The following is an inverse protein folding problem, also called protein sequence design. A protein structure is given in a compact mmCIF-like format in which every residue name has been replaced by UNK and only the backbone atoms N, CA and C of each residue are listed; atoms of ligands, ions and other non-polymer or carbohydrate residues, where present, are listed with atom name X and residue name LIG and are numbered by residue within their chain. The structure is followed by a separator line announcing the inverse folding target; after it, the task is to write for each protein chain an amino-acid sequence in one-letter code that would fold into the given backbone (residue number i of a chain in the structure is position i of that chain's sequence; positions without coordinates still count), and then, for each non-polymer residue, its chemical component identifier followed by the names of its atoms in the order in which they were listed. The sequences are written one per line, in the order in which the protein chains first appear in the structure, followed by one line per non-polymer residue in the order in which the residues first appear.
data_IF_523732762812
#
_entry.id   IF_523732762812
#
_cell.length_a   1.000
_cell.length_b   1.000
_cell.length_c   1.000
_cell.angle_alpha   90.00
_cell.angle_beta   90.00
_cell.angle_gamma   90.00
#
_symmetry.space_group_name_H-M   'P 1'
#
loop_
_entity.id
_entity.type
_entity.pdbx_description
1 polymer ?
#
# COMPACT_ATOMS: atom_id res chain seq x y z
N UNK A 1 -57.71 -13.52 43.66
CA UNK A 1 -56.18 -12.97 43.52
C UNK A 1 -55.14 -13.73 43.62
N UNK A 2 -54.05 -13.52 43.37
CA UNK A 2 -52.84 -14.16 43.88
C UNK A 2 -51.76 -13.16 45.16
N UNK A 3 -52.40 -13.78 46.39
CA UNK A 3 -51.42 -13.30 47.32
C UNK A 3 -49.44 -13.66 47.31
N UNK A 4 -48.50 -13.27 47.58
CA UNK A 4 -47.28 -13.26 47.75
C UNK A 4 -47.27 -12.91 49.35
N UNK A 5 -46.80 -14.31 50.15
CA UNK A 5 -46.43 -13.92 51.45
C UNK A 5 -44.95 -14.11 51.64
N UNK A 6 -43.89 -12.72 52.21
CA UNK A 6 -43.08 -12.67 52.84
C UNK A 6 -42.81 -12.68 53.97
N UNK A 7 -41.78 -13.67 54.28
CA UNK A 7 -41.52 -13.47 55.78
C UNK A 7 -40.27 -12.59 56.09
N UNK A 8 -40.11 -12.07 56.66
CA UNK A 8 -39.03 -10.87 57.06
C UNK A 8 -38.75 -11.18 58.74
N UNK A 9 -37.44 -11.33 59.03
CA UNK A 9 -36.97 -11.17 60.74
C UNK A 9 -37.63 -9.90 61.22
N UNK A 10 -37.61 -10.35 62.17
CA UNK A 10 -38.27 -9.37 63.15
C UNK A 10 -37.27 -7.68 63.10
N UNK A 11 -35.89 -7.97 63.28
CA UNK A 11 -34.90 -6.65 62.94
C UNK A 11 -35.06 -5.67 62.06
N UNK A 12 -35.08 -6.82 60.90
CA UNK A 12 -35.32 -6.04 59.43
C UNK A 12 -36.59 -5.73 59.56
N UNK A 13 -37.43 -6.32 59.61
CA UNK A 13 -39.19 -5.28 59.82
C UNK A 13 -38.90 -4.00 60.66
N UNK A 14 -38.35 -4.13 61.60
CA UNK A 14 -38.20 -2.80 62.48
C UNK A 14 -37.82 -1.61 61.56
N UNK A 15 -36.37 -2.17 60.87
CA UNK A 15 -35.65 -1.03 60.45
C UNK A 15 -36.37 -0.26 58.94
N UNK A 16 -37.69 -1.46 58.35
CA UNK A 16 -38.01 -1.17 57.57
C UNK A 16 -39.41 -0.30 57.81
N UNK A 17 -39.66 -0.19 59.25
CA UNK A 17 -41.21 0.64 59.94
C UNK A 17 -40.34 2.06 60.03
N UNK A 18 -39.26 1.72 60.83
CA UNK A 18 -38.67 3.24 60.79
C UNK A 18 -38.48 3.97 59.97
N UNK A 19 -37.45 3.15 58.34
CA UNK A 19 -37.51 4.05 57.02
C UNK A 19 -38.63 4.66 56.32
N UNK A 20 -39.67 4.04 56.87
CA UNK A 20 -41.67 4.26 56.85
C UNK A 20 -42.02 5.74 57.59
N UNK A 21 -41.46 5.78 58.39
CA UNK A 21 -42.27 6.86 59.88
C UNK A 21 -43.47 7.27 59.30
N UNK A 22 -44.28 8.29 58.89
CA UNK A 22 -45.58 8.54 59.03
C UNK A 22 -46.43 8.11 57.62
N UNK A 23 -45.33 7.32 56.38
CA UNK A 23 -45.93 7.56 54.85
C UNK A 23 -46.83 6.27 55.41
N UNK A 24 -48.28 6.08 54.52
CA UNK A 24 -48.83 4.60 55.05
C UNK A 24 -48.09 3.60 54.32
N UNK A 25 -48.55 2.43 55.22
CA UNK A 25 -47.79 1.41 54.43
C UNK A 25 -47.65 1.00 52.92
N UNK A 26 -49.13 1.08 52.80
CA UNK A 26 -49.57 0.31 51.31
C UNK A 26 -48.23 1.21 50.58
N UNK A 27 -48.54 2.45 50.59
CA UNK A 27 -47.61 3.21 49.85
C UNK A 27 -46.37 3.11 49.53
N UNK A 28 -45.97 2.65 51.03
CA UNK A 28 -44.56 2.63 51.82
C UNK A 28 -44.07 1.35 50.64
N UNK A 29 -44.59 -0.04 50.95
CA UNK A 29 -44.36 -1.24 50.09
C UNK A 29 -44.40 -1.11 49.21
N UNK A 30 -45.42 -0.83 48.35
CA UNK A 30 -45.52 -0.97 47.08
C UNK A 30 -44.37 -0.03 46.37
N UNK A 31 -43.89 1.10 46.71
CA UNK A 31 -42.98 1.71 45.94
C UNK A 31 -41.18 1.08 46.33
N UNK A 32 -41.48 0.26 47.64
CA UNK A 32 -40.35 -0.47 47.84
C UNK A 32 -39.83 -2.13 46.83
N UNK A 33 -41.18 -2.71 46.53
CA UNK A 33 -41.17 -3.08 45.57
C UNK A 33 -41.05 -3.24 43.88
N UNK A 34 -41.87 -1.75 43.50
CA UNK A 34 -41.70 -1.15 42.64
C UNK A 34 -40.01 -0.98 42.05
N UNK A 35 -39.67 -0.40 43.19
CA UNK A 35 -37.88 0.02 42.64
C UNK A 35 -37.42 -1.39 42.97
N UNK A 36 -37.03 -2.27 43.60
CA UNK A 36 -36.67 -3.14 43.30
C UNK A 36 -37.03 -4.34 41.95
N UNK A 37 -38.46 -4.11 41.61
CA UNK A 37 -38.32 -4.73 40.30
C UNK A 37 -37.64 -4.07 39.49
N UNK A 38 -37.72 -2.81 39.69
CA UNK A 38 -37.20 -1.96 38.17
C UNK A 38 -35.58 -1.95 38.20
N UNK A 39 -35.17 -1.65 39.40
CA UNK A 39 -33.70 -2.64 39.48
C UNK A 39 -32.81 -3.31 38.40
N UNK A 40 -33.60 -4.99 38.37
CA UNK A 40 -32.87 -5.51 37.34
C UNK A 40 -32.59 -5.31 36.01
N UNK A 41 -33.72 -4.49 35.78
CA UNK A 41 -33.96 -3.77 34.53
C UNK A 41 -33.17 -2.45 34.05
N UNK A 42 -33.00 -1.80 34.70
CA UNK A 42 -31.83 -0.82 35.02
C UNK A 42 -30.66 -1.18 34.55
N UNK A 43 -30.43 -2.30 35.38
CA UNK A 43 -28.98 -3.15 35.70
C UNK A 43 -28.49 -4.02 34.07
N UNK A 44 -29.69 -4.57 33.85
CA UNK A 44 -29.83 -5.10 32.30
C UNK A 44 -29.16 -4.01 31.11
N UNK A 45 -30.18 -2.40 30.90
CA UNK A 45 -29.90 -1.74 30.39
C UNK A 45 -28.95 -1.42 30.22
N UNK A 46 -27.93 -1.31 31.42
CA UNK A 46 -26.43 -0.48 31.55
C UNK A 46 -25.62 -2.02 31.07
N UNK A 47 -25.99 -2.65 31.25
CA UNK A 47 -24.95 -3.71 30.58
C UNK A 47 -25.38 -3.98 29.56
N UNK A 48 -26.33 -3.74 28.34
CA UNK A 48 -26.61 -3.66 27.00
C UNK A 48 -25.40 -2.53 26.56
N UNK A 49 -25.83 -1.38 27.31
CA UNK A 49 -25.21 0.13 26.76
C UNK A 49 -23.47 -0.78 26.72
N UNK A 50 -23.11 -1.18 27.81
CA UNK A 50 -21.55 -1.03 28.11
C UNK A 50 -21.24 -2.19 27.21
N UNK A 51 -22.01 -3.48 26.84
CA UNK A 51 -21.72 -4.28 25.31
C UNK A 51 -22.34 -2.97 24.04
N UNK A 52 -22.94 -2.41 24.05
CA UNK A 52 -23.05 -2.03 22.42
C UNK A 52 -21.69 -0.55 22.32
N UNK A 53 -21.49 -0.20 23.54
CA UNK A 53 -20.30 0.25 23.44
C UNK A 53 -18.87 -0.56 23.05
N UNK A 54 -18.79 -1.72 24.14
CA UNK A 54 -17.44 -2.40 23.14
C UNK A 54 -17.67 -2.74 21.73
N UNK A 55 -18.69 -3.27 21.83
CA UNK A 55 -18.68 -3.26 19.69
C UNK A 55 -18.40 -2.28 18.91
N UNK A 56 -19.07 -1.07 19.30
CA UNK A 56 -18.58 -0.03 18.61
C UNK A 56 -16.89 0.43 18.51
N UNK A 57 -16.33 0.11 19.29
CA UNK A 57 -14.70 0.01 19.55
C UNK A 57 -14.28 -0.72 18.99
N UNK A 58 -14.71 -2.07 18.87
CA UNK A 58 -14.27 -3.03 17.86
C UNK A 58 -14.28 -2.50 16.34
N UNK A 59 -15.78 -2.49 16.28
CA UNK A 59 -15.90 -2.31 14.95
C UNK A 59 -14.62 -0.82 14.88
N UNK A 60 -14.32 0.13 14.94
CA UNK A 60 -13.43 1.27 15.08
C UNK A 60 -12.06 0.31 14.82
N UNK A 61 -12.07 -0.55 15.48
CA UNK A 61 -10.74 -0.75 15.57
C UNK A 61 -10.54 -1.55 14.54
N UNK A 62 -11.95 -2.56 14.27
CA UNK A 62 -11.47 -3.13 12.80
C UNK A 62 -11.22 -2.57 11.61
N UNK A 63 -11.77 -1.16 11.47
CA UNK A 63 -12.14 -0.40 10.30
C UNK A 63 -10.21 0.11 10.15
N UNK A 64 -9.54 0.43 11.40
CA UNK A 64 -8.46 1.59 11.66
C UNK A 64 -7.51 0.51 11.06
N UNK A 65 -7.51 -1.21 11.41
CA UNK A 65 -6.37 -1.96 11.03
C UNK A 65 -6.78 -2.40 9.30
N UNK A 66 -8.12 -2.38 8.91
CA UNK A 66 -8.36 -2.34 7.57
C UNK A 66 -7.86 -1.18 6.62
N UNK A 67 -7.73 -0.25 7.01
CA UNK A 67 -6.89 1.11 6.38
C UNK A 67 -5.45 0.84 6.50
N UNK A 68 -4.40 0.56 7.83
CA UNK A 68 -3.43 -0.05 7.60
C UNK A 68 -3.08 -0.87 6.69
N UNK A 69 -3.65 -1.76 6.63
CA UNK A 69 -3.19 -3.29 5.84
C UNK A 69 -3.21 -2.37 4.19
N UNK A 70 -4.15 -1.69 3.83
CA UNK A 70 -4.35 -0.92 2.74
C UNK A 70 -3.39 -0.01 2.53
N UNK A 71 -2.85 0.46 3.64
CA UNK A 71 -1.99 1.56 3.27
C UNK A 71 -0.15 0.43 3.11
N UNK A 72 -0.05 0.00 3.84
CA UNK A 72 0.94 -1.28 3.60
C UNK A 72 0.99 -1.81 2.04
N UNK A 73 0.13 -2.08 1.52
CA UNK A 73 -0.03 -2.88 0.29
C UNK A 73 -0.28 -1.53 -0.68
N UNK A 74 -0.08 -0.50 -0.45
CA UNK A 74 -0.28 0.78 -0.96
C UNK A 74 1.69 1.00 -1.50
N UNK A 75 2.11 1.00 -0.04
CA UNK A 75 3.35 1.42 -0.25
C UNK A 75 4.40 0.15 -0.71
N UNK A 76 3.76 -1.26 -0.60
CA UNK A 76 4.81 -2.36 -0.97
C UNK A 76 4.99 -2.15 -2.85
N UNK A 77 3.27 -2.03 -3.03
CA UNK A 77 3.11 -1.64 -4.47
C UNK A 77 4.16 -0.54 -5.10
N UNK A 78 4.28 0.81 -4.56
CA UNK A 78 5.09 1.75 -4.83
C UNK A 78 6.42 0.95 -4.90
N UNK A 79 7.27 0.68 -3.79
CA UNK A 79 8.17 -0.11 -3.62
C UNK A 79 8.49 -0.81 -4.85
N UNK A 80 7.55 -1.51 -4.96
CA UNK A 80 7.92 -2.56 -6.48
C UNK A 80 8.10 -1.76 -7.59
N UNK A 81 7.64 -0.64 -7.90
CA UNK A 81 7.48 -0.09 -9.20
C UNK A 81 8.77 0.84 -9.15
N UNK A 82 9.07 1.47 -7.64
CA UNK A 82 10.39 1.84 -8.01
C UNK A 82 11.47 0.89 -8.14
N UNK A 83 11.75 -0.09 -7.58
CA UNK A 83 12.83 -0.91 -7.76
C UNK A 83 12.72 -1.35 -9.76
N UNK A 84 11.34 -1.41 -10.15
CA UNK A 84 10.93 -2.11 -11.80
C UNK A 84 11.43 -0.59 -12.41
N UNK A 85 11.32 0.29 -11.93
CA UNK A 85 12.19 1.72 -12.55
C UNK A 85 13.63 1.96 -12.70
N UNK A 86 14.04 1.30 -11.39
CA UNK A 86 15.65 1.41 -11.53
C UNK A 86 16.16 0.55 -12.00
N UNK A 87 15.92 -0.60 -12.38
CA UNK A 87 16.09 -1.46 -13.14
C UNK A 87 15.91 -1.17 -14.68
N UNK A 88 14.90 -0.51 -15.23
CA UNK A 88 14.90 -0.27 -16.43
C UNK A 88 15.66 1.24 -16.74
N UNK A 89 16.10 1.90 -15.62
CA UNK A 89 17.19 3.00 -16.02
C UNK A 89 18.27 2.32 -15.91
N UNK A 90 18.97 1.58 -15.39
CA UNK A 90 20.30 0.66 -15.43
C UNK A 90 20.13 -0.11 -16.82
N UNK A 91 19.28 -0.75 -17.12
CA UNK A 91 19.60 -1.24 -18.37
C UNK A 91 19.32 -0.39 -19.58
N UNK A 92 18.72 0.76 -19.63
CA UNK A 92 18.44 2.21 -20.42
C UNK A 92 19.89 2.29 -21.01
N UNK A 93 20.36 2.69 -19.54
CA UNK A 93 21.61 3.59 -19.43
C UNK A 93 23.15 2.14 -20.47
N UNK A 94 22.79 1.24 -20.39
CA UNK A 94 23.29 -0.21 -20.71
C UNK A 94 23.35 -0.09 -22.36
N UNK A 95 22.36 -0.28 -22.58
CA UNK A 95 21.97 -0.11 -24.32
C UNK A 95 22.66 1.45 -24.98
N UNK A 96 22.31 2.22 -23.92
CA UNK A 96 22.76 3.42 -24.17
C UNK A 96 24.68 3.79 -24.71
N UNK A 97 24.56 2.91 -23.95
CA UNK A 97 26.87 2.35 -24.01
C UNK A 97 26.86 1.60 -25.32
N UNK A 98 26.02 0.54 -25.21
CA UNK A 98 26.17 -0.20 -26.39
C UNK A 98 26.05 0.70 -27.72
N UNK A 99 24.90 1.50 -27.70
CA UNK A 99 24.69 2.09 -29.09
C UNK A 99 25.93 3.14 -29.25
N UNK A 100 26.69 3.90 -28.01
CA UNK A 100 27.81 4.87 -28.58
C UNK A 100 28.56 4.16 -28.63
N UNK A 101 29.06 2.60 -28.71
CA UNK A 101 30.56 2.13 -28.88
C UNK A 101 30.29 1.51 -30.31
N UNK A 102 28.72 1.28 -30.88
CA UNK A 102 28.48 0.97 -32.19
C UNK A 102 28.84 2.01 -33.18
N UNK A 103 28.31 2.95 -32.51
CA UNK A 103 28.49 4.59 -33.27
C UNK A 103 29.97 4.68 -33.51
N UNK A 104 31.03 4.49 -32.56
CA UNK A 104 32.36 4.57 -32.71
C UNK A 104 32.87 3.94 -33.36
N UNK A 105 32.74 2.70 -33.40
CA UNK A 105 32.65 1.35 -34.13
C UNK A 105 32.31 2.14 -36.09
N UNK A 106 31.14 2.32 -36.20
CA UNK A 106 30.86 3.09 -37.18
C UNK A 106 31.60 3.85 -37.92
N UNK A 107 31.89 4.82 -37.29
CA UNK A 107 32.71 6.00 -37.53
C UNK A 107 33.93 5.95 -38.11
N UNK A 108 34.76 4.75 -36.86
CA UNK A 108 36.15 3.92 -37.71
C UNK A 108 35.52 3.20 -38.92
N UNK A 109 34.86 2.73 -38.71
CA UNK A 109 34.71 2.04 -40.69
C UNK A 109 35.07 2.87 -41.46
N UNK A 110 33.91 3.85 -41.08
CA UNK A 110 33.73 5.23 -42.21
C UNK A 110 35.23 5.73 -42.61
N UNK A 111 36.00 6.12 -41.33
CA UNK A 111 37.45 6.53 -41.57
C UNK A 111 38.04 5.82 -42.53
N UNK A 112 38.19 4.38 -42.20
CA UNK A 112 39.38 3.60 -42.62
C UNK A 112 38.71 3.72 -44.00
N UNK A 113 37.35 3.00 -44.15
CA UNK A 113 36.98 3.14 -46.01
C UNK A 113 36.88 4.20 -46.67
N UNK A 114 37.07 5.42 -46.24
CA UNK A 114 37.28 6.90 -46.50
C UNK A 114 38.89 7.02 -47.57
N UNK A 115 40.14 6.21 -46.35
CA UNK A 115 41.24 6.01 -46.24
C UNK A 115 41.47 5.26 -47.66
N UNK A 116 41.41 4.44 -47.55
CA UNK A 116 41.20 3.16 -48.85
C UNK A 116 40.44 3.90 -49.64
N UNK A 117 39.28 4.62 -49.86
CA UNK A 117 38.94 5.57 -51.09
C UNK A 117 39.92 6.17 -51.48
N UNK A 118 40.71 6.86 -50.79
CA UNK A 118 41.54 8.50 -51.11
C UNK A 118 43.05 7.71 -51.70
N UNK A 119 43.25 6.72 -51.32
CA UNK A 119 44.78 6.11 -51.42
C UNK A 119 44.64 5.16 -52.92
N UNK A 120 42.99 4.37 -53.42
CA UNK A 120 42.72 4.14 -54.28
C UNK A 120 42.81 4.79 -55.43
N UNK A 121 41.94 6.29 -55.06
CA UNK A 121 42.27 7.14 -55.99
C UNK A 121 43.32 8.00 -56.57
N UNK A 122 44.61 7.96 -55.31
CA UNK A 122 45.84 8.19 -55.43
C UNK A 122 46.38 7.67 -56.60
N UNK A 123 46.44 6.22 -56.63
CA UNK A 123 47.46 4.77 -57.08
C UNK A 123 46.40 5.28 -58.51
N UNK A 124 45.09 4.89 -58.68
CA UNK A 124 44.55 5.05 -60.20
C UNK A 124 45.09 6.38 -60.72
N UNK A 125 45.12 7.70 -59.95
CA UNK A 125 45.46 8.82 -60.83
C UNK A 125 46.68 8.96 -61.04
N UNK A 126 47.89 7.77 -60.78
CA UNK A 126 49.47 7.74 -61.32
C UNK A 126 49.36 6.71 -62.32
N UNK A 127 48.56 5.77 -62.05
CA UNK A 127 48.39 4.62 -63.35
C UNK A 127 47.88 5.52 -64.93
N UNK A 128 46.55 6.40 -64.32
CA UNK A 128 46.22 7.19 -65.66
C UNK A 128 47.25 8.13 -66.17
N UNK A 129 47.78 8.51 -65.33
CA UNK A 129 49.19 9.33 -65.75
C UNK A 129 50.59 8.68 -66.99
N UNK A 130 50.65 7.23 -66.32
CA UNK A 130 51.63 6.13 -67.32
C UNK A 130 50.58 5.98 -68.55
N UNK A 131 51.49 6.89 -69.71
CA UNK A 131 51.13 6.48 -70.95
C UNK A 131 51.68 4.82 -71.06
N UNK A 132 50.05 4.08 -71.18
CA UNK A 132 51.08 2.37 -71.63
C UNK A 132 51.52 2.66 -72.79
N UNK A 133 53.26 2.97 -72.97
CA UNK A 133 53.69 2.63 -73.91
C UNK A 133 53.54 1.26 -74.53
N UNK A 134 52.99 1.46 -75.62
CA UNK A 134 52.02 -0.04 -76.36
C UNK A 134 53.46 -0.44 -76.87
N UNK A 135 53.36 -2.16 -76.21
CA UNK A 135 54.62 -3.04 -76.03
C UNK A 135 55.27 -3.13 -77.17
N UNK A 136 54.07 -2.81 -78.50
CA UNK A 136 54.68 -3.11 -80.36
C UNK A 136 55.59 -2.23 -80.48
N UNK A 137 55.92 -0.33 -80.03
CA UNK A 137 56.64 0.47 -80.16
C UNK A 137 57.64 0.20 -80.01
N UNK A 138 58.17 -1.10 -79.13
CA UNK A 138 59.67 -1.52 -79.06
C UNK A 138 60.01 -1.67 -80.43
N UNK A 139 59.53 -2.39 -81.14
CA UNK A 139 60.21 -3.11 -82.25
C UNK A 139 60.05 -2.39 -83.94
N UNK A 140 59.82 -1.03 -83.57
CA UNK A 140 60.08 -0.18 -84.69
C UNK A 140 61.61 0.98 -85.05
N UNK A 141 62.34 0.37 -84.14
CA UNK A 141 63.90 0.03 -84.06
C UNK A 141 64.69 -0.33 -85.28
#
# INVERSE_FOLDING_TARGET
MKTITIRVEDDVFNKIEEQRGLKSKSEFYRKLIEDYLNTPEDNQNKTEDSLNKREDRLNIHEDDLNKQENNLNNSEYVQNILKESESLKAELAHKQELLKMSNDWINDMRNQVGFLQFEYQKISGRLALTEVRKWWEFWKK
#
